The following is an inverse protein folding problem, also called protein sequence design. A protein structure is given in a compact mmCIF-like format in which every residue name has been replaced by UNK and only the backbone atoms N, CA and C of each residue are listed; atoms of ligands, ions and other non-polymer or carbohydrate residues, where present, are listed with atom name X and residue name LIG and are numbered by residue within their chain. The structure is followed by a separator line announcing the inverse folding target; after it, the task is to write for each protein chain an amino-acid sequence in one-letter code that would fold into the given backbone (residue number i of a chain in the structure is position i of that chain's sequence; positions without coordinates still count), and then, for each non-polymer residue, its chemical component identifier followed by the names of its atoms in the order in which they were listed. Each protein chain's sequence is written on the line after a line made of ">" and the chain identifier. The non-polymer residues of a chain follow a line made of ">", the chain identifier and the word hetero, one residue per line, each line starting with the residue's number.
data_IF_296947147058
#
_entry.id   IF_296947147058
#
_cell.length_a   1.000
_cell.length_b   1.000
_cell.length_c   1.000
_cell.angle_alpha   90.00
_cell.angle_beta   90.00
_cell.angle_gamma   90.00
#
_symmetry.space_group_name_H-M   'P 1'
#
loop_
_entity.id
_entity.type
_entity.pdbx_description
1 polymer ?
#
# COMPACT_ATOMS: atom_id res chain seq x y z
N UNK A 1 -70.65 -41.34 6.63
CA UNK A 1 -70.35 -40.33 6.56
C UNK A 1 -69.15 -40.02 7.06
N UNK A 2 -67.85 -40.04 6.39
CA UNK A 2 -66.74 -39.77 6.50
C UNK A 2 -65.87 -39.19 6.79
N UNK A 3 -65.56 -38.47 7.61
CA UNK A 3 -64.27 -37.82 7.84
C UNK A 3 -63.44 -38.64 8.46
N UNK A 4 -62.32 -38.76 7.39
CA UNK A 4 -60.71 -39.50 7.84
C UNK A 4 -60.25 -38.05 7.86
N UNK A 5 -60.05 -37.73 9.54
CA UNK A 5 -58.66 -37.13 9.85
C UNK A 5 -57.61 -37.54 9.61
N UNK A 6 -56.96 -37.22 8.06
CA UNK A 6 -55.38 -37.50 7.97
C UNK A 6 -54.65 -36.83 9.18
N UNK A 7 -53.98 -38.02 9.77
CA UNK A 7 -52.76 -37.25 11.13
C UNK A 7 -51.60 -37.29 10.07
N UNK A 8 -51.58 -36.43 9.21
CA UNK A 8 -50.31 -35.64 9.13
C UNK A 8 -49.40 -35.25 9.91
N UNK A 9 -48.35 -36.11 10.22
CA UNK A 9 -47.53 -36.54 11.43
C UNK A 9 -46.44 -35.35 11.35
N UNK A 10 -45.88 -35.11 12.29
CA UNK A 10 -45.50 -33.72 12.44
C UNK A 10 -43.53 -33.94 12.01
N UNK A 11 -43.54 -34.11 10.78
CA UNK A 11 -42.15 -34.78 9.81
C UNK A 11 -42.20 -33.37 8.96
N UNK A 12 -43.05 -32.57 8.18
CA UNK A 12 -42.45 -30.95 7.21
C UNK A 12 -42.41 -30.42 8.65
N UNK A 13 -42.49 -30.02 9.73
CA UNK A 13 -42.14 -28.91 10.62
C UNK A 13 -40.95 -28.84 11.12
N UNK A 14 -40.12 -30.20 10.88
CA UNK A 14 -38.86 -30.54 12.00
C UNK A 14 -37.34 -30.10 10.46
N UNK A 15 -37.96 -30.54 9.15
CA UNK A 15 -37.18 -30.54 7.72
C UNK A 15 -36.92 -29.36 7.66
N UNK A 16 -38.38 -27.82 7.99
CA UNK A 16 -38.29 -26.88 7.29
C UNK A 16 -37.28 -25.84 8.42
N UNK A 17 -37.51 -25.97 9.96
CA UNK A 17 -36.69 -25.95 10.97
C UNK A 17 -35.03 -25.95 10.48
N UNK A 18 -34.55 -27.07 10.35
CA UNK A 18 -33.22 -27.46 10.31
C UNK A 18 -32.56 -26.75 8.64
N UNK A 19 -33.60 -26.72 7.70
CA UNK A 19 -33.33 -25.74 6.70
C UNK A 19 -33.71 -24.23 6.39
N UNK A 20 -34.12 -23.70 7.27
CA UNK A 20 -34.45 -22.14 8.00
C UNK A 20 -33.05 -21.80 8.59
N UNK A 21 -32.46 -22.92 9.31
CA UNK A 21 -31.19 -23.22 10.37
C UNK A 21 -29.90 -22.75 9.34
N UNK A 22 -29.67 -23.47 8.23
CA UNK A 22 -29.15 -23.80 7.78
C UNK A 22 -28.50 -22.70 6.56
N UNK A 23 -29.86 -21.60 6.20
CA UNK A 23 -30.00 -20.76 5.03
C UNK A 23 -29.27 -19.54 6.21
N UNK A 24 -30.34 -19.46 7.42
CA UNK A 24 -29.86 -18.06 8.12
C UNK A 24 -28.07 -17.97 8.51
N UNK A 25 -27.98 -19.34 8.84
CA UNK A 25 -26.14 -19.29 8.98
C UNK A 25 -25.63 -19.55 7.83
N UNK A 26 -25.56 -19.38 6.57
CA UNK A 26 -24.87 -19.31 5.20
C UNK A 26 -25.46 -17.98 5.12
N UNK A 27 -26.50 -17.54 5.37
CA UNK A 27 -26.78 -15.58 5.15
C UNK A 27 -25.73 -14.69 6.01
N UNK A 28 -25.05 -15.40 7.52
CA UNK A 28 -24.41 -15.02 8.79
C UNK A 28 -23.01 -14.75 8.05
N UNK A 29 -22.55 -16.45 7.46
CA UNK A 29 -21.10 -16.29 7.28
C UNK A 29 -21.01 -15.60 5.82
N UNK A 30 -22.03 -15.80 5.32
CA UNK A 30 -21.88 -14.94 3.93
C UNK A 30 -21.46 -13.11 4.37
N UNK A 31 -22.40 -13.04 5.13
CA UNK A 31 -22.07 -11.21 5.95
C UNK A 31 -20.66 -11.40 6.36
N UNK A 32 -20.42 -11.86 7.10
CA UNK A 32 -19.08 -11.66 7.43
C UNK A 32 -17.79 -12.17 6.93
N UNK A 33 -17.85 -12.73 5.73
CA UNK A 33 -16.69 -13.30 4.66
C UNK A 33 -17.24 -11.27 4.34
N UNK A 34 -18.32 -10.94 3.91
CA UNK A 34 -18.18 -9.49 3.49
C UNK A 34 -17.44 -8.33 4.03
N UNK A 35 -17.69 -8.46 4.93
CA UNK A 35 -17.33 -7.56 6.15
C UNK A 35 -16.03 -7.87 6.08
N UNK A 36 -15.40 -8.92 6.37
CA UNK A 36 -13.71 -9.07 6.52
C UNK A 36 -13.20 -8.79 5.32
N UNK A 37 -13.69 -8.59 3.86
CA UNK A 37 -13.37 -8.23 3.20
C UNK A 37 -13.38 -6.99 2.51
N UNK A 38 -14.27 -6.43 3.23
CA UNK A 38 -14.48 -4.69 2.86
C UNK A 38 -13.45 -3.81 4.19
N UNK A 39 -13.27 -4.99 5.62
CA UNK A 39 -12.29 -4.52 6.37
C UNK A 39 -11.02 -4.91 5.86
N UNK A 40 -10.19 -5.93 4.65
CA UNK A 40 -9.25 -6.03 4.30
C UNK A 40 -8.85 -4.94 3.43
N UNK A 41 -9.92 -4.35 2.45
CA UNK A 41 -10.12 -3.67 1.39
C UNK A 41 -9.46 -2.37 2.51
N UNK A 42 -9.76 -1.71 3.27
CA UNK A 42 -9.77 -0.40 3.56
C UNK A 42 -8.15 -0.48 4.35
N UNK A 43 -7.74 -1.82 4.72
CA UNK A 43 -6.59 -2.01 5.35
C UNK A 43 -5.26 -2.09 4.48
N UNK A 44 -5.79 -2.63 3.08
CA UNK A 44 -5.09 -3.09 1.86
C UNK A 44 -4.96 -1.52 1.48
N UNK A 45 -6.28 -0.53 1.21
CA UNK A 45 -5.50 0.56 0.77
C UNK A 45 -5.42 1.77 1.55
N UNK A 46 -5.04 1.62 3.09
CA UNK A 46 -4.28 2.25 4.39
C UNK A 46 -2.60 1.59 4.22
N UNK A 47 -2.49 0.31 4.19
CA UNK A 47 -1.33 0.25 3.61
C UNK A 47 -0.64 0.65 2.60
N UNK A 48 -1.29 0.30 1.41
CA UNK A 48 -0.66 0.28 -0.13
C UNK A 48 -0.69 2.38 0.10
N UNK A 49 -1.00 2.86 0.92
CA UNK A 49 -1.33 4.69 0.96
C UNK A 49 0.06 4.80 1.70
N UNK A 50 0.48 4.22 2.44
CA UNK A 50 1.44 3.92 3.76
C UNK A 50 2.74 3.94 2.74
N UNK A 51 2.92 2.55 2.04
CA UNK A 51 4.06 1.93 0.72
C UNK A 51 4.19 2.83 0.05
N UNK A 52 3.14 4.26 -0.77
CA UNK A 52 3.14 4.95 -1.85
C UNK A 52 3.77 6.16 -1.06
N UNK A 53 3.60 6.78 -0.09
CA UNK A 53 3.73 8.11 -0.26
C UNK A 53 5.34 7.73 0.90
N UNK A 54 5.91 6.75 1.06
CA UNK A 54 7.35 5.92 0.90
C UNK A 54 7.88 6.19 -0.43
N UNK A 55 7.06 5.93 -1.54
CA UNK A 55 8.34 5.82 -2.33
C UNK A 55 8.39 6.86 -3.61
N UNK A 56 6.88 8.21 -3.23
CA UNK A 56 6.69 9.23 -3.67
C UNK A 56 7.57 10.13 -3.25
N UNK A 57 8.21 10.15 -1.81
CA UNK A 57 9.00 11.39 -1.13
C UNK A 57 9.96 11.00 -1.03
N UNK A 58 10.53 9.83 -1.54
CA UNK A 58 11.88 9.28 -1.47
C UNK A 58 12.23 8.90 -3.12
N UNK A 59 11.50 8.66 -3.85
CA UNK A 59 11.74 8.02 -5.10
C UNK A 59 11.40 9.37 -6.29
N UNK A 60 11.13 10.54 -6.01
CA UNK A 60 10.99 12.12 -6.79
C UNK A 60 12.07 12.81 -6.36
N UNK A 61 12.56 12.43 -5.02
CA UNK A 61 13.68 13.76 -4.39
C UNK A 61 14.74 12.81 -5.15
N UNK A 62 15.18 12.05 -5.07
CA UNK A 62 16.15 11.10 -5.56
C UNK A 62 16.84 11.71 -7.25
N UNK A 63 15.89 12.04 -8.16
CA UNK A 63 16.05 13.14 -8.81
C UNK A 63 16.57 14.56 -9.04
N UNK A 64 15.85 15.32 -7.36
CA UNK A 64 15.77 16.41 -7.96
C UNK A 64 16.95 16.45 -6.95
N UNK A 65 17.52 15.58 -5.98
CA UNK A 65 18.44 15.78 -5.15
C UNK A 65 20.25 15.26 -6.48
N UNK A 66 19.95 14.47 -7.27
CA UNK A 66 21.01 14.12 -8.03
C UNK A 66 21.06 15.61 -9.10
N UNK A 67 20.31 15.85 -9.73
CA UNK A 67 20.44 17.05 -10.27
C UNK A 67 20.67 18.51 -9.89
N UNK A 68 20.32 18.58 -8.68
CA UNK A 68 20.40 19.50 -7.78
C UNK A 68 21.88 19.77 -7.61
N UNK A 69 22.23 18.57 -6.78
CA UNK A 69 24.19 18.62 -6.52
C UNK A 69 24.79 18.29 -7.45
N UNK A 70 24.26 17.61 -8.54
CA UNK A 70 25.47 18.17 -10.00
C UNK A 70 25.19 19.60 -10.39
N UNK A 71 24.62 20.24 -9.94
CA UNK A 71 23.96 22.28 -10.41
C UNK A 71 25.05 22.80 -9.66
N UNK A 72 25.19 21.96 -8.29
CA UNK A 72 25.92 23.26 -7.15
C UNK A 72 27.73 22.36 -7.60
N UNK A 73 27.66 21.23 -7.62
CA UNK A 73 29.04 20.83 -8.18
C UNK A 73 29.52 21.95 -9.73
N UNK A 74 28.54 22.04 -10.32
CA UNK A 74 29.19 22.60 -11.79
C UNK A 74 28.99 24.35 -10.82
N UNK A 75 28.31 24.54 -10.31
CA UNK A 75 28.63 25.97 -9.90
C UNK A 75 29.72 26.22 -9.06
N UNK A 76 30.32 25.37 -8.32
CA UNK A 76 31.62 25.64 -7.53
C UNK A 76 32.41 25.42 -8.37
N UNK A 77 32.66 24.68 -9.40
CA UNK A 77 33.48 23.98 -10.51
C UNK A 77 33.87 25.71 -11.09
N UNK A 78 32.83 26.03 -11.54
CA UNK A 78 32.95 27.52 -12.16
C UNK A 78 33.13 28.54 -11.73
N UNK A 79 33.11 29.04 -10.52
CA UNK A 79 33.30 29.77 -9.37
C UNK A 79 34.91 29.56 -9.24
N UNK A 80 35.40 28.06 -8.51
CA UNK A 80 36.67 28.11 -8.47
C UNK A 80 37.76 28.32 -9.27
N UNK A 81 37.29 28.29 -10.98
CA UNK A 81 37.81 28.41 -12.15
C UNK A 81 38.08 29.67 -12.50
N UNK A 82 37.26 30.77 -12.01
CA UNK A 82 38.28 32.12 -12.08
C UNK A 82 39.31 32.63 -11.63
N UNK A 83 39.33 31.49 -10.47
CA UNK A 83 40.82 32.07 -9.49
C UNK A 83 41.60 30.84 -10.45
N UNK A 84 41.67 30.00 -10.67
CA UNK A 84 42.56 28.59 -11.32
C UNK A 84 42.29 28.41 -12.45
N UNK A 85 42.87 26.96 -12.77
CA UNK A 85 42.33 26.86 -14.41
C UNK A 85 41.48 25.64 -14.26
N UNK A 86 40.57 25.77 -14.67
CA UNK A 86 39.49 24.78 -14.70
C UNK A 86 39.55 23.16 -14.22
N UNK A 87 40.53 22.36 -15.40
CA UNK A 87 40.69 21.16 -14.55
C UNK A 87 41.20 21.26 -12.88
N UNK A 88 41.59 22.46 -12.61
CA UNK A 88 42.49 21.85 -10.94
C UNK A 88 40.99 22.62 -10.53
N UNK A 89 40.08 23.27 -10.47
CA UNK A 89 39.14 23.53 -10.17
C UNK A 89 38.29 21.91 -10.31
N UNK A 90 38.12 21.28 -10.91
CA UNK A 90 37.44 20.09 -11.59
C UNK A 90 37.88 19.06 -10.39
N UNK A 91 39.38 19.15 -9.90
CA UNK A 91 40.19 17.87 -8.92
C UNK A 91 39.73 18.30 -7.65
N UNK A 92 39.54 20.00 -7.67
CA UNK A 92 39.08 20.26 -6.15
C UNK A 92 38.21 20.44 -5.37
N UNK A 93 37.24 20.19 -6.40
CA UNK A 93 35.92 19.87 -6.09
C UNK A 93 35.27 19.04 -5.78
N UNK A 94 35.75 17.98 -7.12
CA UNK A 94 35.57 16.54 -7.17
C UNK A 94 36.65 15.94 -5.71
N UNK A 95 37.74 15.77 -5.11
CA UNK A 95 38.05 15.77 -4.09
C UNK A 95 37.41 15.80 -3.02
N UNK A 96 37.00 16.98 -2.40
CA UNK A 96 36.29 17.62 -1.24
C UNK A 96 35.62 16.15 -0.13
N UNK A 97 34.34 15.53 -1.18
CA UNK A 97 33.86 14.55 -0.62
C UNK A 97 34.57 13.31 0.03
N UNK A 98 35.69 13.14 -0.71
CA UNK A 98 36.49 12.29 0.27
C UNK A 98 37.48 12.38 1.22
N UNK A 99 37.79 13.62 0.98
CA UNK A 99 38.44 14.29 2.49
C UNK A 99 37.55 14.27 3.92
N UNK A 100 36.95 14.23 3.63
CA UNK A 100 35.87 14.19 4.55
C UNK A 100 35.28 12.75 4.94
N UNK A 101 35.49 11.63 4.52
CA UNK A 101 35.17 10.06 4.61
C UNK A 101 37.08 9.44 5.44
N UNK A 102 38.00 10.16 5.01
CA UNK A 102 39.00 10.15 5.77
C UNK A 102 39.54 10.31 6.90
#
# INVERSE_FOLDING_TARGET
>A
MTDVHGTAGPAGARDSSTGDLVKQLTEQVSRLVRDELKLARVEMTRKGARAGRGIGLFGGSGIIALYGTGCLIAAAVIAIATAVTAWLAALIVGAAPFARRS
#
